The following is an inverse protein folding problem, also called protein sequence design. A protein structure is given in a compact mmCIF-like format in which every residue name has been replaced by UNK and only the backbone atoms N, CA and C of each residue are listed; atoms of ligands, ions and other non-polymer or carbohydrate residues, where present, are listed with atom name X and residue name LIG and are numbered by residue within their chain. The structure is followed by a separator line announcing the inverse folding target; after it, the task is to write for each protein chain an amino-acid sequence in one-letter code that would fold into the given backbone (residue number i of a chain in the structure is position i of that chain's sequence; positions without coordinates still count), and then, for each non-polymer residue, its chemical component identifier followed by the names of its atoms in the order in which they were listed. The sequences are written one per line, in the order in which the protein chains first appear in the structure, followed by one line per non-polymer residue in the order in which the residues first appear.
data_IF_880174955816
#
_entry.id   IF_880174955816
#
_cell.length_a   1.000
_cell.length_b   1.000
_cell.length_c   1.000
_cell.angle_alpha   90.00
_cell.angle_beta   90.00
_cell.angle_gamma   90.00
#
_symmetry.space_group_name_H-M   'P 1'
#
loop_
_entity.id
_entity.type
_entity.pdbx_description
1 polymer ?
#
# COMPACT_ATOMS: atom_id res chain seq x y z
N UNK A 1 -10.70 6.95 19.14
CA UNK A 1 -11.35 7.08 18.35
C UNK A 1 -10.66 6.56 16.89
N UNK A 2 -10.97 5.13 16.33
CA UNK A 2 -10.84 4.73 15.33
C UNK A 2 -11.19 5.23 13.85
N UNK A 3 -10.14 5.74 13.35
CA UNK A 3 -11.04 6.56 12.03
C UNK A 3 -11.86 6.24 11.03
N UNK A 4 -12.95 6.57 10.20
CA UNK A 4 -13.94 6.00 9.13
C UNK A 4 -13.29 5.62 8.78
N UNK A 5 -13.57 4.53 8.45
CA UNK A 5 -13.13 3.10 6.81
C UNK A 5 -13.57 4.19 5.56
N UNK A 6 -12.60 3.94 4.69
CA UNK A 6 -12.66 4.64 3.58
C UNK A 6 -14.12 4.03 2.81
N UNK A 7 -14.87 4.54 2.12
CA UNK A 7 -15.93 4.22 1.51
C UNK A 7 -15.80 3.05 0.53
N UNK A 8 -14.68 2.66 -0.18
CA UNK A 8 -14.93 1.11 -0.74
C UNK A 8 -13.63 0.37 -0.07
N UNK A 9 -13.46 0.54 1.26
CA UNK A 9 -12.35 -0.28 2.13
C UNK A 9 -13.03 -1.15 3.39
N UNK A 10 -12.68 -2.10 3.10
CA UNK A 10 -13.30 -3.15 4.51
C UNK A 10 -12.38 -3.27 5.66
N UNK A 11 -12.74 -2.74 6.81
CA UNK A 11 -11.90 -3.08 7.72
C UNK A 11 -11.37 -4.52 8.81
N UNK A 12 -10.39 -4.78 8.32
CA UNK A 12 -10.01 -5.87 8.71
C UNK A 12 -9.15 -6.15 10.65
N UNK A 13 -9.83 -6.90 10.94
CA UNK A 13 -9.16 -6.59 12.45
C UNK A 13 -8.05 -7.78 12.85
N UNK A 14 -7.17 -7.27 13.43
CA UNK A 14 -6.07 -8.55 13.39
C UNK A 14 -5.39 -8.31 15.02
N UNK A 15 -4.44 -9.29 15.38
CA UNK A 15 -3.15 -8.74 16.35
C UNK A 15 -1.56 -9.06 15.67
N UNK A 16 -1.06 -8.00 16.18
CA UNK A 16 0.55 -7.76 16.04
C UNK A 16 1.41 -8.38 17.30
N UNK A 17 2.63 -9.21 17.73
CA UNK A 17 2.83 -9.90 18.47
C UNK A 17 4.35 -9.52 18.13
N UNK A 18 5.23 -8.15 18.79
CA UNK A 18 6.12 -7.66 18.69
C UNK A 18 7.73 -8.48 19.67
N UNK A 19 8.12 -9.03 19.24
CA UNK A 19 9.36 -9.86 20.13
C UNK A 19 10.46 -8.78 19.86
N UNK A 20 11.61 -8.93 21.16
CA UNK A 20 12.31 -7.85 21.24
C UNK A 20 14.05 -8.77 20.97
N UNK A 21 13.82 -9.91 20.98
CA UNK A 21 15.21 -10.46 20.65
C UNK A 21 14.93 -11.63 19.20
N UNK A 22 15.58 -11.63 18.28
CA UNK A 22 15.49 -12.88 17.72
C UNK A 22 15.46 -14.15 17.98
N UNK A 23 16.23 -14.63 19.31
CA UNK A 23 15.99 -15.90 19.99
C UNK A 23 14.41 -16.30 20.27
N UNK A 24 13.84 -15.67 20.87
CA UNK A 24 12.37 -15.19 21.17
C UNK A 24 11.37 -15.44 19.90
N UNK A 25 11.85 -14.55 19.32
CA UNK A 25 11.45 -14.64 17.77
C UNK A 25 11.09 -16.25 16.96
N UNK A 26 12.57 -16.76 17.14
CA UNK A 26 12.59 -18.51 16.59
C UNK A 26 11.70 -18.95 17.80
N UNK A 27 12.16 -19.35 18.66
CA UNK A 27 11.43 -20.11 20.04
C UNK A 27 10.10 -19.85 20.08
N UNK A 28 9.44 -18.68 19.62
CA UNK A 28 8.18 -18.20 20.25
C UNK A 28 7.43 -19.68 19.44
N UNK A 29 6.19 -20.36 20.35
CA UNK A 29 5.41 -20.97 20.47
C UNK A 29 4.24 -20.32 19.05
N UNK A 30 4.49 -20.84 18.50
CA UNK A 30 3.37 -20.29 17.10
C UNK A 30 2.46 -20.51 16.76
N UNK A 31 2.24 -22.58 17.14
CA UNK A 31 1.52 -23.10 16.77
C UNK A 31 0.18 -22.62 18.21
N UNK A 32 0.96 -22.06 19.55
CA UNK A 32 -0.37 -21.87 20.44
C UNK A 32 -0.46 -20.57 19.54
N UNK A 33 0.27 -19.42 19.52
CA UNK A 33 -0.57 -18.66 19.33
C UNK A 33 -1.42 -18.09 17.91
N UNK A 34 -1.14 -19.50 17.10
CA UNK A 34 -2.51 -19.51 15.88
C UNK A 34 -3.19 -20.04 16.82
N UNK A 35 -3.56 -21.21 17.49
CA UNK A 35 -4.08 -22.17 17.64
C UNK A 35 -5.21 -21.05 18.76
N UNK A 36 -4.84 -20.48 19.59
CA UNK A 36 -5.55 -19.12 20.37
C UNK A 36 -6.34 -18.65 19.40
N UNK A 37 -5.82 -17.91 18.54
CA UNK A 37 -6.89 -16.67 17.58
C UNK A 37 -7.77 -17.60 16.94
N UNK A 38 -7.47 -19.15 16.05
CA UNK A 38 -8.40 -19.43 15.70
C UNK A 38 -9.25 -20.42 16.51
N UNK A 39 -9.29 -20.23 18.12
CA UNK A 39 -10.38 -20.68 19.17
C UNK A 39 -11.24 -20.01 19.49
N UNK A 40 -10.69 -18.19 19.56
CA UNK A 40 -11.91 -17.02 19.16
C UNK A 40 -12.06 -16.79 18.66
N UNK A 41 -12.32 -17.19 16.92
CA UNK A 41 -12.45 -17.36 15.94
C UNK A 41 -13.88 -18.64 15.86
N UNK A 42 -13.74 -19.94 16.58
CA UNK A 42 -14.62 -20.75 16.68
C UNK A 42 -15.26 -20.48 17.58
N UNK A 43 -14.91 -19.31 18.71
CA UNK A 43 -15.92 -19.35 19.54
C UNK A 43 -16.81 -18.21 19.26
N UNK A 44 -16.38 -17.51 18.68
CA UNK A 44 -17.37 -16.18 17.76
C UNK A 44 -18.11 -17.08 16.63
N UNK A 45 -17.89 -17.85 16.10
CA UNK A 45 -19.09 -18.69 15.47
C UNK A 45 -20.30 -19.70 15.93
N UNK A 46 -19.46 -20.26 16.90
CA UNK A 46 -20.27 -21.21 17.81
C UNK A 46 -21.20 -20.41 18.49
N UNK A 47 -20.74 -19.61 19.71
CA UNK A 47 -21.56 -18.92 20.23
C UNK A 47 -21.87 -17.77 20.18
N UNK A 48 -21.21 -16.52 19.75
CA UNK A 48 -21.56 -15.62 19.64
C UNK A 48 -22.37 -15.22 18.35
N UNK A 49 -22.19 -16.26 17.40
CA UNK A 49 -22.96 -15.98 16.01
C UNK A 49 -22.73 -14.48 15.34
N UNK A 50 -21.19 -14.47 15.32
CA UNK A 50 -20.94 -13.00 14.89
C UNK A 50 -19.66 -13.13 13.03
N UNK A 51 -20.06 -12.59 12.54
CA UNK A 51 -19.32 -12.74 11.35
C UNK A 51 -18.38 -11.53 11.08
N UNK A 52 -18.09 -10.64 12.17
CA UNK A 52 -17.40 -9.75 12.36
C UNK A 52 -15.82 -9.93 12.70
N UNK A 53 -15.43 -11.56 13.49
CA UNK A 53 -14.27 -11.58 13.54
C UNK A 53 -13.40 -13.28 12.33
N UNK A 54 -14.46 -13.63 11.49
CA UNK A 54 -14.14 -14.09 10.34
C UNK A 54 -12.44 -14.04 9.55
N UNK A 55 -12.71 -12.57 9.44
CA UNK A 55 -11.16 -12.20 8.79
C UNK A 55 -10.19 -11.93 9.48
N UNK A 56 -10.06 -12.37 11.28
CA UNK A 56 -9.24 -11.84 11.78
C UNK A 56 -7.72 -12.86 11.20
N UNK A 57 -6.59 -11.44 11.69
CA UNK A 57 -5.55 -12.14 11.15
C UNK A 57 -4.50 -11.98 12.40
N UNK A 58 -3.16 -12.51 11.90
CA UNK A 58 -1.94 -12.63 12.90
C UNK A 58 -0.60 -12.38 12.50
N UNK A 59 0.05 -11.14 13.65
CA UNK A 59 1.45 -10.59 12.75
C UNK A 59 2.17 -10.91 13.71
N UNK A 60 3.25 -11.85 13.86
CA UNK A 60 4.24 -12.03 14.55
C UNK A 60 5.29 -11.13 13.84
N UNK A 61 6.56 -10.24 14.26
CA UNK A 61 7.11 -9.52 14.17
C UNK A 61 8.77 -8.89 15.16
N UNK A 62 9.80 -9.11 14.43
CA UNK A 62 11.24 -8.81 15.30
C UNK A 62 11.73 -7.62 14.40
N UNK A 63 11.32 -6.72 15.15
CA UNK A 63 12.91 -5.53 14.02
C UNK A 63 14.15 -5.26 14.76
N UNK A 64 15.16 -5.92 13.74
CA UNK A 64 16.51 -5.49 14.28
C UNK A 64 17.13 -3.76 13.94
N UNK A 65 16.86 -3.00 14.75
CA UNK A 65 17.04 -1.64 14.04
C UNK A 65 18.23 -1.07 14.51
N UNK A 66 19.27 -2.12 14.48
CA UNK A 66 20.34 -1.74 14.20
C UNK A 66 21.04 -1.81 12.83
N UNK A 67 20.23 -3.02 12.36
CA UNK A 67 20.42 -3.38 10.87
C UNK A 67 19.70 -2.81 9.95
N UNK A 68 18.06 -2.38 10.50
CA UNK A 68 17.28 -1.69 9.59
C UNK A 68 16.48 -3.10 9.23
N UNK A 69 16.27 -4.10 9.40
CA UNK A 69 16.04 -5.42 9.18
C UNK A 69 14.84 -5.92 9.76
N UNK A 70 13.85 -5.93 8.99
CA UNK A 70 12.50 -6.30 9.85
C UNK A 70 11.97 -7.74 10.07
N UNK A 71 11.84 -8.54 10.31
CA UNK A 71 11.52 -9.85 10.27
C UNK A 71 9.57 -10.18 10.79
N UNK A 72 9.04 -10.17 9.89
CA UNK A 72 7.75 -10.30 10.07
C UNK A 72 6.80 -11.87 9.45
N UNK A 73 5.62 -12.55 9.61
CA UNK A 73 5.40 -13.21 9.49
C UNK A 73 3.52 -13.29 9.38
N UNK A 74 2.58 -13.47 8.32
CA UNK A 74 1.26 -13.10 8.44
C UNK A 74 0.92 -14.55 8.98
N UNK A 75 -0.17 -14.90 9.60
CA UNK A 75 -1.18 -16.02 9.46
C UNK A 75 -2.42 -15.53 9.39
N UNK A 76 -2.80 -16.11 8.74
CA UNK A 76 -4.74 -15.85 7.98
C UNK A 76 -5.42 -17.31 8.61
N UNK A 77 -5.64 -17.33 9.89
CA UNK A 77 -6.20 -18.31 10.62
C UNK A 77 -7.52 -18.53 9.58
N UNK A 78 -7.73 -19.80 9.19
CA UNK A 78 -8.79 -20.79 7.90
C UNK A 78 -9.22 -22.23 8.61
N UNK A 79 -10.44 -22.21 8.49
CA UNK A 79 -10.63 -23.90 8.73
C UNK A 79 -10.64 -24.56 7.57
N UNK A 80 -10.29 -25.89 7.99
CA UNK A 80 -10.16 -27.05 6.81
C UNK A 80 -11.20 -27.68 7.08
N UNK A 81 -12.24 -27.72 5.73
CA UNK A 81 -13.57 -28.93 6.05
C UNK A 81 -13.03 -30.09 5.99
N UNK A 82 -13.46 -31.14 6.67
CA UNK A 82 -13.86 -32.61 5.87
C UNK A 82 -15.02 -33.11 6.02
N UNK A 83 -15.43 -33.73 4.98
CA UNK A 83 -14.51 -33.87 3.40
C UNK A 83 -14.52 -32.00 3.24
N UNK A 84 -13.70 -32.32 1.92
CA UNK A 84 -13.35 -30.47 1.39
C UNK A 84 -14.22 -30.28 1.14
N UNK A 85 -14.62 -29.09 1.12
CA UNK A 85 -15.50 -28.20 -0.18
C UNK A 85 -15.22 -28.26 -1.95
N UNK A 86 -16.04 -28.62 -2.90
CA UNK A 86 -15.85 -28.91 -4.24
C UNK A 86 -16.73 -27.83 -4.52
N UNK A 87 -16.73 -27.27 -5.95
CA UNK A 87 -17.47 -26.24 -6.67
C UNK A 87 -18.01 -27.20 -7.43
N UNK A 88 -19.14 -26.96 -7.51
CA UNK A 88 -20.80 -27.34 -8.10
C UNK A 88 -20.50 -26.86 -9.66
N UNK A 89 -20.01 -27.18 -10.63
CA UNK A 89 -19.60 -26.39 -11.71
C UNK A 89 -18.38 -25.81 -12.36
N UNK A 90 -19.08 -24.86 -12.94
CA UNK A 90 -18.23 -23.62 -13.63
C UNK A 90 -18.68 -22.36 -12.78
N UNK A 91 -17.72 -21.42 -12.61
CA UNK A 91 -17.94 -20.26 -12.36
C UNK A 91 -18.84 -19.71 -13.71
N UNK A 92 -19.68 -18.51 -12.92
CA UNK A 92 -20.58 -17.54 -14.09
C UNK A 92 -20.54 -16.39 -13.31
N UNK A 93 -20.99 -14.98 -14.55
CA UNK A 93 -20.70 -13.86 -13.94
C UNK A 93 -21.52 -13.59 -13.60
N UNK A 94 -21.40 -12.51 -12.46
CA UNK A 94 -22.59 -12.24 -11.34
C UNK A 94 -24.02 -11.35 -11.71
N UNK A 95 -23.52 -10.66 -13.12
CA UNK A 95 -24.27 -9.59 -13.44
C UNK A 95 -25.48 -11.11 -14.52
N UNK A 96 -24.67 -11.78 -14.89
CA UNK A 96 -25.62 -12.87 -16.06
C UNK A 96 -27.02 -13.44 -14.80
N UNK A 97 -26.55 -13.92 -13.44
CA UNK A 97 -27.40 -15.05 -12.46
C UNK A 97 -27.89 -13.72 -11.68
N UNK A 98 -27.43 -12.44 -11.32
CA UNK A 98 -28.23 -11.73 -10.69
C UNK A 98 -28.41 -10.16 -10.59
N UNK A 99 -28.39 -9.91 -12.36
CA UNK A 99 -28.50 -8.35 -12.89
C UNK A 99 -27.72 -7.40 -12.13
N UNK A 100 -27.40 -6.49 -13.39
CA UNK A 100 -26.59 -4.88 -12.99
C UNK A 100 -26.90 -4.39 -11.46
N UNK A 101 -28.05 -3.73 -11.47
CA UNK A 101 -28.72 -2.94 -10.76
C UNK A 101 -28.46 -3.47 -8.76
N UNK A 102 -28.06 -5.12 -8.89
CA UNK A 102 -27.94 -5.94 -7.77
C UNK A 102 -26.68 -5.32 -7.53
N UNK A 103 -25.93 -5.02 -8.51
CA UNK A 103 -24.10 -5.04 -7.87
C UNK A 103 -23.86 -3.71 -7.57
N UNK A 104 -24.63 -2.56 -7.78
CA UNK A 104 -24.11 -0.86 -7.38
C UNK A 104 -24.42 -0.82 -6.05
N UNK A 105 -24.52 -2.20 -4.95
CA UNK A 105 -24.43 -1.89 -3.52
C UNK A 105 -22.75 -1.81 -3.04
N UNK A 106 -22.79 -1.13 -2.23
CA UNK A 106 -21.72 -1.34 -1.29
C UNK A 106 -21.42 -2.30 -0.07
N UNK A 107 -20.87 -3.77 -0.38
CA UNK A 107 -21.08 -5.04 0.29
C UNK A 107 -20.34 -4.93 1.42
N UNK A 108 -21.64 -5.41 2.56
CA UNK A 108 -20.66 -5.86 3.74
C UNK A 108 -19.45 -6.53 3.43
N UNK A 109 -18.26 -7.25 4.50
CA UNK A 109 -17.09 -8.01 4.01
C UNK A 109 -18.42 -9.61 4.07
N UNK A 110 -19.51 -9.62 4.64
CA UNK A 110 -19.98 -10.93 4.19
C UNK A 110 -21.65 -10.39 4.42
N UNK A 111 -22.76 -10.95 3.69
CA UNK A 111 -23.97 -10.92 3.36
C UNK A 111 -24.65 -11.67 2.34
N UNK A 112 -26.09 -11.73 2.96
CA UNK A 112 -27.11 -12.53 2.64
C UNK A 112 -27.51 -11.81 1.06
N UNK A 113 -27.52 -12.86 -0.22
CA UNK A 113 -28.65 -11.76 -1.28
C UNK A 113 -29.64 -13.04 -1.10
N UNK A 114 -30.99 -11.93 -1.30
CA UNK A 114 -31.82 -13.14 -2.22
C UNK A 114 -32.71 -12.35 -3.40
N UNK A 115 -33.16 -12.87 -4.16
CA UNK A 115 -33.95 -12.33 -5.65
C UNK A 115 -35.56 -12.70 -5.30
N UNK A 116 -36.35 -11.47 -4.99
CA UNK A 116 -37.65 -11.47 -5.06
C UNK A 116 -38.45 -10.47 -6.35
N UNK A 117 -39.27 -11.46 -7.01
CA UNK A 117 -39.73 -10.45 -8.12
C UNK A 117 -38.78 -9.69 -8.59
N UNK A 118 -37.95 -9.95 -9.57
CA UNK A 118 -36.79 -9.38 -10.17
C UNK A 118 -36.30 -8.35 -9.39
N UNK A 119 -36.24 -8.11 -7.81
CA UNK A 119 -35.35 -7.37 -7.07
C UNK A 119 -34.52 -7.99 -6.14
N UNK A 120 -33.03 -7.88 -6.19
CA UNK A 120 -31.89 -7.87 -5.25
C UNK A 120 -31.71 -7.28 -3.85
N UNK A 121 -32.36 -8.49 -2.77
CA UNK A 121 -31.90 -7.65 -1.45
C UNK A 121 -31.10 -7.89 -0.77
N UNK A 122 -30.70 -7.04 -0.07
CA UNK A 122 -29.12 -8.06 0.48
C UNK A 122 -29.58 -7.48 1.91
N UNK A 123 -29.05 -8.53 2.84
CA UNK A 123 -28.91 -8.56 4.47
C UNK A 123 -27.57 -9.32 5.34
N UNK A 124 -27.60 -9.03 6.86
CA UNK A 124 -26.67 -9.15 7.24
C UNK A 124 -26.29 -10.88 7.57
N UNK A 125 -25.38 -11.28 7.30
CA UNK A 125 -25.27 -12.45 7.57
C UNK A 125 -25.81 -13.59 9.19
N UNK A 126 -26.04 -12.66 10.08
CA UNK A 126 -26.33 -13.13 11.27
C UNK A 126 -28.36 -13.39 11.17
N UNK A 127 -29.20 -12.65 10.06
CA UNK A 127 -30.54 -12.63 10.10
C UNK A 127 -30.49 -14.11 9.07
N UNK A 128 -29.69 -14.75 8.69
CA UNK A 128 -30.05 -15.91 7.90
C UNK A 128 -31.64 -16.67 7.79
N UNK A 129 -31.86 -17.10 9.31
CA UNK A 129 -32.93 -17.68 9.68
C UNK A 129 -34.41 -16.82 8.92
N UNK A 130 -34.32 -15.85 9.25
CA UNK A 130 -35.44 -14.62 9.24
C UNK A 130 -35.60 -14.07 7.50
N UNK A 131 -33.99 -14.30 6.99
CA UNK A 131 -34.21 -13.54 5.76
C UNK A 131 -34.34 -14.75 4.61
N UNK A 132 -34.25 -15.78 4.87
CA UNK A 132 -34.50 -17.09 4.10
C UNK A 132 -35.77 -17.93 4.29
N UNK A 133 -36.20 -17.24 5.57
CA UNK A 133 -37.59 -18.07 6.04
C UNK A 133 -38.68 -17.76 4.65
N UNK A 134 -39.02 -19.14 4.15
CA UNK A 134 -40.15 -19.24 2.87
C UNK A 134 -39.57 -19.07 1.54
N UNK A 135 -37.89 -18.66 1.59
CA UNK A 135 -37.57 -18.42 0.26
C UNK A 135 -36.87 -19.75 -0.09
N UNK A 136 -37.25 -20.16 -1.50
CA UNK A 136 -36.64 -21.64 -2.14
C UNK A 136 -35.24 -21.36 -2.20
N UNK A 137 -34.59 -22.69 -2.42
CA UNK A 137 -32.99 -22.21 -2.03
C UNK A 137 -32.16 -22.30 -3.64
N UNK A 138 -33.03 -21.88 -4.40
CA UNK A 138 -32.57 -21.84 -5.93
C UNK A 138 -32.58 -19.60 -6.22
N UNK A 139 -33.08 -18.85 -4.99
CA UNK A 139 -33.29 -17.72 -5.18
C UNK A 139 -32.48 -17.24 -3.92
N UNK A 140 -31.88 -18.23 -3.07
CA UNK A 140 -31.14 -18.23 -1.75
C UNK A 140 -29.69 -17.62 -2.32
N UNK A 141 -28.77 -16.94 -2.06
CA UNK A 141 -27.31 -17.12 -2.63
C UNK A 141 -26.42 -15.93 -1.17
N UNK A 142 -25.25 -16.58 -0.66
CA UNK A 142 -24.67 -16.09 0.10
C UNK A 142 -23.21 -15.43 -0.68
N UNK A 143 -23.82 -13.76 0.16
CA UNK A 143 -22.02 -12.71 -0.69
C UNK A 143 -20.38 -12.65 0.31
N UNK A 144 -19.79 -12.50 -0.43
CA UNK A 144 -18.45 -12.48 0.53
C UNK A 144 -17.20 -11.41 -0.30
N UNK A 145 -16.72 -10.18 0.17
CA UNK A 145 -15.93 -9.70 -0.32
C UNK A 145 -14.68 -10.48 -0.61
N UNK A 146 -14.48 -10.66 -1.77
CA UNK A 146 -13.44 -11.80 -2.35
C UNK A 146 -11.94 -10.93 -2.69
N UNK A 147 -10.85 -10.86 -2.05
CA UNK A 147 -10.00 -10.11 -2.46
C UNK A 147 -8.83 -10.82 -3.37
N UNK A 148 -9.49 -12.65 -3.78
CA UNK A 148 -8.76 -13.32 -4.74
C UNK A 148 -9.20 -12.38 -6.27
N UNK A 149 -8.00 -12.04 -7.03
CA UNK A 149 -7.67 -11.50 -8.24
C UNK A 149 -7.82 -12.79 -9.50
N UNK A 150 -7.85 -13.58 -8.74
CA UNK A 150 -7.80 -15.21 -9.26
C UNK A 150 -9.43 -15.70 -10.12
N UNK A 151 -9.60 -15.61 -11.72
CA UNK A 151 -10.69 -16.02 -11.85
C UNK A 151 -11.49 -17.01 -11.33
N UNK A 152 -10.78 -18.42 -11.39
CA UNK A 152 -11.06 -19.46 -11.08
C UNK A 152 -11.27 -19.99 -9.62
N UNK A 153 -10.52 -19.29 -8.43
CA UNK A 153 -10.50 -19.65 -7.53
C UNK A 153 -11.25 -18.36 -6.37
N UNK A 154 -11.79 -18.73 -5.47
CA UNK A 154 -12.49 -17.91 -4.77
C UNK A 154 -11.30 -17.11 -3.31
N UNK A 155 -11.57 -16.17 -2.83
CA UNK A 155 -10.55 -15.79 -2.22
C UNK A 155 -10.27 -16.68 -0.23
N UNK A 156 -9.61 -16.42 0.36
CA UNK A 156 -9.08 -16.84 1.48
C UNK A 156 -10.05 -16.93 2.91
N UNK A 157 -11.15 -15.40 2.51
CA UNK A 157 -12.07 -15.60 3.82
C UNK A 157 -13.43 -16.53 3.53
N UNK A 158 -13.69 -16.98 2.62
CA UNK A 158 -14.88 -18.16 2.12
C UNK A 158 -14.47 -19.08 2.93
N UNK A 159 -13.47 -19.73 3.18
CA UNK A 159 -13.46 -21.01 4.31
C UNK A 159 -14.30 -20.81 5.78
N UNK A 160 -13.84 -19.47 6.36
CA UNK A 160 -14.25 -19.61 7.86
C UNK A 160 -15.79 -19.52 7.15
N UNK A 161 -16.15 -18.35 6.45
CA UNK A 161 -17.78 -18.38 5.93
C UNK A 161 -18.40 -19.39 5.77
N UNK A 162 -17.87 -20.60 4.90
CA UNK A 162 -18.40 -21.68 5.30
C UNK A 162 -18.18 -22.60 6.11
N UNK A 163 -16.81 -22.36 6.88
CA UNK A 163 -17.54 -22.93 8.60
C UNK A 163 -17.96 -22.64 9.38
N UNK A 164 -18.43 -21.22 9.30
CA UNK A 164 -19.56 -20.67 10.02
C UNK A 164 -20.92 -21.01 9.39
N UNK A 165 -21.76 -20.80 7.99
CA UNK A 165 -22.38 -21.94 8.03
C UNK A 165 -22.70 -22.83 7.80
N UNK A 166 -21.97 -24.11 8.16
CA UNK A 166 -22.18 -25.35 8.60
C UNK A 166 -22.20 -25.31 9.57
N UNK A 167 -21.59 -24.86 10.82
CA UNK A 167 -21.54 -24.79 12.07
C UNK A 167 -23.23 -24.51 12.55
N UNK A 168 -23.48 -23.40 11.99
CA UNK A 168 -25.17 -22.63 12.54
C UNK A 168 -26.01 -23.52 11.76
N UNK A 169 -26.39 -24.02 10.34
CA UNK A 169 -27.25 -24.72 9.55
C UNK A 169 -26.87 -25.91 8.73
N UNK A 170 -26.56 -27.13 9.46
CA UNK A 170 -26.00 -28.06 9.07
C UNK A 170 -26.95 -28.48 7.74
N UNK A 171 -27.99 -28.31 7.83
CA UNK A 171 -29.34 -28.59 6.83
C UNK A 171 -28.82 -28.22 5.80
N UNK A 172 -28.68 -27.09 5.51
CA UNK A 172 -28.57 -25.88 4.03
C UNK A 172 -27.21 -26.67 3.42
N UNK A 173 -25.97 -26.63 4.65
CA UNK A 173 -24.41 -27.11 4.35
C UNK A 173 -24.43 -28.47 3.80
N UNK A 174 -25.81 -29.51 3.68
CA UNK A 174 -25.55 -30.55 2.76
C UNK A 174 -26.33 -30.54 1.50
N UNK A 175 -27.11 -29.29 0.92
CA UNK A 175 -27.48 -29.14 -0.31
C UNK A 175 -26.61 -28.19 -0.77
N UNK A 176 -25.46 -27.61 0.15
CA UNK A 176 -24.66 -27.10 -0.66
C UNK A 176 -25.10 -25.17 -0.59
N UNK A 177 -24.24 -24.09 -0.70
CA UNK A 177 -24.33 -23.06 -0.87
C UNK A 177 -24.01 -22.44 -2.11
N UNK A 178 -24.92 -21.41 -3.28
CA UNK A 178 -24.94 -20.18 -3.68
C UNK A 178 -24.06 -19.24 -3.27
N UNK A 179 -22.59 -18.99 -3.69
CA UNK A 179 -21.86 -17.98 -3.33
C UNK A 179 -21.80 -17.05 -4.52
N UNK A 180 -21.80 -15.75 -3.95
CA UNK A 180 -21.24 -14.42 -4.86
C UNK A 180 -20.16 -14.40 -4.15
N UNK A 181 -19.13 -14.04 -4.76
CA UNK A 181 -17.25 -13.60 -5.19
C UNK A 181 -17.51 -12.48 -5.20
N UNK A 182 -17.82 -11.37 -4.39
CA UNK A 182 -17.62 -9.84 -4.93
C UNK A 182 -16.41 -9.22 -4.84
N UNK A 183 -16.09 -8.78 -6.44
CA UNK A 183 -14.46 -8.39 -6.57
C UNK A 183 -14.84 -6.95 -7.16
N UNK A 184 -16.09 -6.12 -7.59
CA UNK A 184 -15.57 -4.66 -7.78
C UNK A 184 -15.55 -4.32 -6.84
N UNK A 185 -14.41 -3.14 -7.02
CA UNK A 185 -14.38 -2.36 -5.73
C UNK A 185 -15.60 -1.05 -6.12
N UNK A 186 -15.49 -0.72 -7.53
CA UNK A 186 -16.34 -0.13 -8.34
C UNK A 186 -16.97 -0.39 -9.29
N UNK A 187 -18.20 0.19 -9.15
CA UNK A 187 -19.07 -0.35 -10.84
C UNK A 187 -18.28 -0.10 -12.13
N UNK A 188 -18.89 -1.24 -12.90
CA UNK A 188 -17.90 -1.04 -14.30
C UNK A 188 -18.08 0.08 -15.27
N UNK A 189 -17.36 0.61 -15.85
CA UNK A 189 -17.52 1.56 -17.16
C UNK A 189 -18.45 0.94 -17.57
N UNK A 190 -19.16 1.77 -19.07
CA UNK A 190 -19.85 1.56 -20.05
C UNK A 190 -19.42 0.69 -20.83
N UNK A 191 -18.36 0.20 -20.91
CA UNK A 191 -17.46 -0.79 -21.76
C UNK A 191 -16.53 -2.05 -20.98
N UNK A 192 -16.82 -1.77 -19.62
CA UNK A 192 -16.51 -2.47 -18.54
C UNK A 192 -17.48 -4.12 -17.93
N UNK A 193 -17.56 -5.18 -18.10
CA UNK A 193 -17.44 -6.14 -17.61
C UNK A 193 -17.55 -6.45 -16.04
N UNK A 194 -18.24 -6.96 -15.20
CA UNK A 194 -18.00 -7.61 -13.42
C UNK A 194 -17.57 -8.25 -13.28
N UNK A 195 -16.26 -8.20 -12.44
CA UNK A 195 -15.41 -9.37 -12.20
C UNK A 195 -16.03 -10.26 -11.25
N UNK A 196 -17.16 -9.63 -10.31
CA UNK A 196 -17.82 -10.44 -9.54
C UNK A 196 -17.89 -11.51 -10.45
N UNK A 197 -18.18 -12.95 -9.74
CA UNK A 197 -18.56 -14.35 -10.09
C UNK A 197 -19.13 -14.96 -9.55
N UNK A 198 -20.09 -16.04 -9.57
CA UNK A 198 -21.40 -16.95 -9.13
C UNK A 198 -21.12 -18.42 -8.98
N UNK A 199 -21.15 -18.83 -7.94
CA UNK A 199 -21.34 -20.41 -8.61
C UNK A 199 -21.51 -21.28 -7.05
N UNK A 200 -21.78 -22.51 -7.17
CA UNK A 200 -22.28 -23.61 -5.89
C UNK A 200 -21.24 -23.90 -5.36
N UNK A 201 -21.31 -24.11 -4.03
CA UNK A 201 -20.03 -25.02 -3.39
C UNK A 201 -20.92 -26.14 -2.47
N UNK A 202 -20.51 -27.10 -2.62
CA UNK A 202 -20.86 -28.58 -1.71
C UNK A 202 -19.88 -28.88 -1.20
N UNK A 203 -20.21 -29.63 0.00
CA UNK A 203 -19.38 -31.05 0.73
C UNK A 203 -19.13 -32.26 -0.62
N UNK A 204 -17.88 -32.55 -0.31
CA UNK A 204 -17.67 -33.64 -1.39
C UNK A 204 -18.03 -34.97 -0.07
N UNK A 205 -18.13 -35.97 -1.14
CA UNK A 205 -18.87 -37.06 -0.06
C UNK A 205 -17.65 -37.48 0.39
N UNK A 206 -18.46 -38.04 1.88
CA UNK A 206 -17.53 -38.67 2.75
C UNK A 206 -18.08 -38.07 4.44
N UNK A 207 -17.57 -39.19 5.24
CA UNK A 207 -17.76 -39.05 6.81
C UNK A 207 -17.45 -37.53 7.10
N UNK A 208 -19.11 -36.86 7.14
CA UNK A 208 -19.47 -35.76 7.57
C UNK A 208 -18.98 -35.66 9.45
N UNK A 209 -17.73 -34.82 10.03
CA UNK A 209 -17.70 -34.57 10.98
C UNK A 209 -18.80 -34.02 11.66
N UNK A 210 -19.36 -34.17 13.37
CA UNK A 210 -20.28 -33.68 13.72
C UNK A 210 -20.24 -31.73 13.36
N UNK A 211 -21.12 -30.97 13.13
CA UNK A 211 -21.05 -30.00 12.92
C UNK A 211 -20.35 -28.79 13.98
N UNK A 212 -20.75 -29.33 15.28
CA UNK A 212 -20.31 -28.79 16.59
C UNK A 212 -18.77 -28.95 16.46
N UNK A 213 -18.32 -29.80 16.24
CA UNK A 213 -16.43 -30.02 16.21
C UNK A 213 -15.52 -28.96 15.74
N UNK A 214 -15.01 -28.09 16.26
CA UNK A 214 -13.86 -27.23 15.50
C UNK A 214 -13.04 -28.16 14.75
N UNK A 215 -13.35 -27.58 13.63
CA UNK A 215 -12.24 -27.99 12.41
C UNK A 215 -10.60 -27.86 12.56
N UNK A 216 -9.88 -28.33 11.83
CA UNK A 216 -8.79 -27.96 11.80
C UNK A 216 -8.35 -26.58 11.42
N UNK A 217 -7.31 -25.66 12.03
CA UNK A 217 -7.48 -24.50 10.99
C UNK A 217 -5.70 -24.31 10.34
N UNK A 218 -5.70 -23.61 9.17
CA UNK A 218 -4.41 -23.21 8.59
C UNK A 218 -4.37 -21.92 8.01
N UNK A 219 -3.23 -21.32 7.91
CA UNK A 219 -2.89 -20.62 6.90
C UNK A 219 -1.95 -19.06 7.54
N UNK A 220 -0.56 -19.83 8.08
CA UNK A 220 0.50 -19.08 7.79
C UNK A 220 1.03 -18.95 6.46
N UNK A 221 1.28 -17.63 6.42
CA UNK A 221 1.47 -17.38 4.80
C UNK A 221 3.12 -17.86 4.71
N UNK A 222 3.46 -18.22 3.21
CA UNK A 222 4.50 -18.64 2.63
C UNK A 222 5.24 -17.55 2.09
N UNK A 223 6.48 -17.89 2.33
CA UNK A 223 7.76 -16.86 2.08
C UNK A 223 8.05 -16.87 0.34
N UNK A 224 9.07 -15.92 0.12
CA UNK A 224 8.98 -15.74 -0.68
C UNK A 224 9.66 -17.23 -1.72
N UNK A 225 9.97 -18.25 -1.13
CA UNK A 225 10.70 -19.22 -1.75
C UNK A 225 9.42 -20.24 -1.83
N UNK A 226 8.02 -19.99 -1.26
CA UNK A 226 7.06 -20.68 -1.12
C UNK A 226 7.20 -22.10 -0.20
N UNK A 227 7.96 -21.70 1.27
CA UNK A 227 8.26 -22.74 2.24
C UNK A 227 7.18 -21.61 3.40
N UNK A 228 6.69 -22.68 4.29
CA UNK A 228 6.59 -21.86 5.16
C UNK A 228 7.10 -21.12 6.22
N UNK A 229 7.42 -20.02 6.44
CA UNK A 229 8.53 -19.04 7.28
C UNK A 229 8.38 -17.76 6.74
N UNK A 230 8.91 -16.74 8.50
CA UNK A 230 9.08 -15.50 8.49
C UNK A 230 9.38 -15.01 7.00
N UNK A 231 9.30 -13.49 6.52
CA UNK A 231 10.14 -12.68 6.12
C UNK A 231 10.73 -12.17 6.26
N UNK A 232 11.64 -11.22 5.31
CA UNK A 232 12.58 -10.40 5.88
C UNK A 232 12.25 -9.35 4.88
N UNK A 233 12.19 -8.01 5.11
CA UNK A 233 11.81 -6.55 4.84
C UNK A 233 13.17 -6.23 5.50
N UNK A 234 14.13 -5.37 4.14
CA UNK A 234 15.24 -5.06 4.52
C UNK A 234 15.18 -3.62 4.28
N UNK A 235 15.13 -2.95 5.37
CA UNK A 235 14.95 -1.29 5.19
C UNK A 235 16.35 -0.07 5.16
N UNK A 236 17.44 -1.17 5.14
CA UNK A 236 18.40 -0.35 5.41
C UNK A 236 18.87 0.72 3.70
N UNK A 237 18.67 0.25 3.11
CA UNK A 237 18.69 1.62 1.65
C UNK A 237 17.86 2.73 1.77
N UNK A 238 16.85 2.47 2.60
CA UNK A 238 15.48 3.78 3.21
C UNK A 238 15.90 4.30 4.54
N UNK A 239 16.52 3.79 5.41
CA UNK A 239 16.56 4.02 6.45
C UNK A 239 18.11 4.38 7.09
N UNK A 240 19.13 3.98 6.24
CA UNK A 240 20.45 3.65 7.62
C UNK A 240 20.66 5.40 6.54
N UNK A 241 21.69 6.08 7.58
CA UNK A 241 21.83 7.28 7.45
C UNK A 241 23.06 7.11 5.99
N UNK A 242 23.83 6.03 6.38
CA UNK A 242 25.28 6.24 5.40
C UNK A 242 24.60 5.93 4.20
N UNK A 243 23.59 4.83 4.56
CA UNK A 243 23.41 4.39 2.82
C UNK A 243 22.68 5.44 2.20
N UNK A 244 21.71 6.32 2.68
CA UNK A 244 20.88 7.73 2.13
C UNK A 244 22.04 8.08 1.58
N UNK A 245 23.11 8.90 2.15
CA UNK A 245 23.85 9.66 1.86
C UNK A 245 24.90 9.25 0.37
N UNK A 246 25.21 7.88 0.81
CA UNK A 246 25.84 6.97 -0.56
C UNK A 246 24.63 6.86 -1.52
N UNK A 247 23.54 6.69 -1.48
CA UNK A 247 22.58 6.86 -2.81
C UNK A 247 22.05 8.68 -2.84
N UNK A 248 22.12 9.12 -2.33
CA UNK A 248 22.08 11.08 -2.65
C UNK A 248 23.67 10.86 -3.72
N UNK A 249 24.98 10.38 -3.29
CA UNK A 249 26.05 10.48 -3.81
C UNK A 249 25.89 9.92 -5.20
N UNK A 250 25.33 8.90 -5.25
CA UNK A 250 25.25 7.91 -6.60
C UNK A 250 24.19 8.00 -7.38
N UNK A 251 22.94 8.55 -7.39
CA UNK A 251 21.87 9.48 -8.07
C UNK A 251 22.75 11.16 -8.64
N UNK A 252 23.10 11.36 -7.77
CA UNK A 252 24.30 12.54 -8.52
C UNK A 252 25.35 11.74 -9.49
N UNK A 253 26.28 10.62 -9.06
CA UNK A 253 27.18 9.88 -9.99
C UNK A 253 26.45 9.39 -11.14
N UNK A 254 25.10 9.14 -11.19
CA UNK A 254 24.26 8.74 -12.41
C UNK A 254 23.88 9.84 -13.31
N UNK A 255 23.45 10.78 -12.58
CA UNK A 255 23.26 12.05 -13.30
C UNK A 255 24.10 12.57 -13.88
N UNK A 256 25.43 12.50 -13.35
CA UNK A 256 26.99 12.74 -13.72
C UNK A 256 27.42 11.81 -14.90
N UNK A 257 27.19 10.99 -15.03
CA UNK A 257 27.32 9.76 -15.76
C UNK A 257 26.84 9.86 -17.00
N UNK A 258 25.80 10.77 -17.55
CA UNK A 258 25.02 11.09 -18.90
C UNK A 258 24.95 12.04 -19.09
N UNK A 259 25.91 12.98 -18.53
CA UNK A 259 27.01 14.47 -18.69
C UNK A 259 27.99 14.37 -18.74
N UNK A 260 29.37 14.25 -19.12
CA UNK A 260 30.58 13.99 -19.16
C UNK A 260 30.65 14.81 -17.99
N UNK A 261 31.87 14.30 -17.44
CA UNK A 261 33.29 14.78 -17.10
C UNK A 261 33.14 15.86 -16.16
N UNK A 262 33.70 16.14 -14.70
CA UNK A 262 34.80 16.64 -14.12
C UNK A 262 34.09 16.83 -12.79
N UNK A 263 35.12 16.41 -11.45
CA UNK A 263 35.63 16.80 -10.50
C UNK A 263 34.59 16.33 -9.12
N UNK A 264 35.29 15.64 -8.38
CA UNK A 264 34.88 15.22 -6.97
C UNK A 264 34.94 15.90 -5.99
N UNK A 265 33.70 16.28 -5.31
CA UNK A 265 34.02 17.22 -3.84
C UNK A 265 34.86 16.45 -2.57
N UNK A 266 35.84 17.09 -2.08
CA UNK A 266 36.22 16.87 -0.61
C UNK A 266 36.73 18.14 0.05
N UNK A 267 36.48 18.23 1.05
CA UNK A 267 36.52 19.26 1.98
C UNK A 267 37.15 20.93 1.76
N UNK A 268 35.64 21.52 2.60
CA UNK A 268 35.38 23.22 2.78
C UNK A 268 36.32 23.56 3.97
N UNK A 269 37.30 24.41 3.53
CA UNK A 269 37.89 25.57 4.08
C UNK A 269 38.93 26.08 3.64
N UNK A 270 40.21 25.50 3.75
CA UNK A 270 41.64 25.89 3.75
C UNK A 270 42.08 26.10 1.87
N UNK A 271 41.50 25.35 0.57
CA UNK A 271 41.33 25.19 -0.51
C UNK A 271 41.60 25.80 -1.39
N UNK A 272 40.30 27.28 -1.15
CA UNK A 272 39.89 27.92 -2.12
C UNK A 272 40.44 28.85 -2.78
N UNK A 273 41.33 29.32 -2.32
CA UNK A 273 42.43 30.37 -2.53
C UNK A 273 43.91 29.84 -3.13
N UNK A 274 44.22 28.94 -3.32
CA UNK A 274 45.30 28.11 -3.98
C UNK A 274 44.96 28.02 -5.26
N UNK A 275 43.70 27.69 -5.45
CA UNK A 275 43.14 27.32 -6.88
C UNK A 275 42.66 28.09 -7.98
N UNK A 276 42.49 29.14 -7.18
CA UNK A 276 42.07 30.81 -8.28
C UNK A 276 42.94 31.52 -9.12
N UNK A 277 44.17 30.92 -8.63
CA UNK A 277 45.50 31.52 -9.49
C UNK A 277 45.05 30.68 -11.15
N UNK A 278 45.05 29.68 -11.06
CA UNK A 278 45.40 28.49 -12.32
C UNK A 278 44.17 28.69 -13.44
N UNK A 279 42.99 29.03 -13.02
CA UNK A 279 41.71 28.39 -13.76
C UNK A 279 40.61 29.62 -13.27
N UNK A 280 39.51 29.66 -13.85
CA UNK A 280 38.78 30.45 -14.16
C UNK A 280 37.35 29.99 -12.89
N UNK A 281 37.32 31.09 -11.95
CA UNK A 281 35.98 30.96 -10.67
C UNK A 281 34.84 30.40 -11.04
N UNK A 282 34.22 29.52 -11.31
CA UNK A 282 32.73 28.89 -11.01
C UNK A 282 32.48 29.26 -9.47
N UNK A 283 31.70 29.56 -9.23
CA UNK A 283 30.79 29.52 -7.74
C UNK A 283 29.61 29.57 -8.12
N UNK A 284 29.11 28.79 -7.17
CA UNK A 284 27.55 27.33 -6.85
C UNK A 284 27.04 27.95 -5.99
N UNK A 285 25.91 28.79 -5.17
CA UNK A 285 25.65 28.96 -3.99
C UNK A 285 23.90 29.21 -4.19
N UNK A 286 23.27 28.50 -3.02
CA UNK A 286 22.06 28.53 -2.84
C UNK A 286 21.08 29.64 -2.23
N UNK A 287 21.91 30.30 -1.56
CA UNK A 287 20.98 31.42 -1.38
C UNK A 287 21.73 33.09 -1.48
N UNK A 288 22.10 32.69 -2.74
CA UNK A 288 23.29 33.60 -3.40
C UNK A 288 24.86 33.66 -3.16
N UNK A 289 26.23 34.03 -4.14
CA UNK A 289 27.48 34.11 -3.91
C UNK A 289 27.93 35.00 -2.86
N UNK A 290 28.67 34.83 -2.06
CA UNK A 290 29.34 35.35 -0.96
C UNK A 290 29.99 36.80 -1.66
N UNK A 291 30.17 37.96 -1.45
CA UNK A 291 30.75 39.36 -1.79
C UNK A 291 32.19 39.27 -2.11
N UNK A 292 33.05 38.56 -1.09
CA UNK A 292 34.10 38.29 -1.26
C UNK A 292 35.07 37.16 -2.61
N UNK A 293 33.77 36.21 -2.67
CA UNK A 293 34.37 35.54 -4.31
C UNK A 293 34.07 36.26 -5.13
N UNK A 294 33.01 37.09 -5.88
CA UNK A 294 32.51 37.76 -6.85
C UNK A 294 33.69 39.45 -7.28
N UNK A 295 33.98 40.04 -6.00
CA UNK A 295 34.79 40.59 -5.66
C UNK A 295 36.49 40.22 -6.37
N UNK A 296 37.34 39.03 -5.78
CA UNK A 296 38.32 38.26 -5.89
C UNK A 296 38.36 38.07 -7.73
N UNK A 297 37.54 37.05 -8.09
CA UNK A 297 37.35 37.09 -9.35
C UNK A 297 36.86 38.29 -10.25
N UNK A 298 36.89 39.67 -10.49
CA UNK A 298 36.92 40.55 -10.62
C UNK A 298 38.54 41.57 -10.44
N UNK A 299 38.90 41.39 -9.58
CA UNK A 299 40.19 42.27 -8.83
C UNK A 299 41.23 41.15 -9.29
N UNK A 300 40.97 40.16 -10.18
CA UNK A 300 42.47 39.27 -10.47
C UNK A 300 41.96 39.08 -12.22
N UNK A 301 40.33 40.08 -12.78
CA UNK A 301 40.58 39.92 -14.23
C UNK A 301 39.97 38.46 -14.80
N UNK A 302 39.54 37.74 -14.07
CA UNK A 302 38.53 36.30 -14.64
C UNK A 302 37.79 36.09 -14.62
N UNK A 303 37.44 35.88 -15.71
CA UNK A 303 35.52 35.39 -15.60
C UNK A 303 34.89 34.43 -14.54
N UNK A 304 33.80 34.65 -13.49
CA UNK A 304 33.60 34.57 -12.91
C UNK A 304 31.98 34.07 -13.48
N UNK A 305 31.52 32.84 -12.99
CA UNK A 305 29.92 32.05 -13.02
C UNK A 305 29.46 31.87 -11.51
N UNK A 306 28.36 32.71 -11.65
CA UNK A 306 27.76 32.56 -10.82
C UNK A 306 25.93 31.66 -11.09
N UNK A 307 25.48 30.59 -10.15
CA UNK A 307 24.38 30.18 -10.31
C UNK A 307 23.67 30.48 -8.77
N UNK A 308 22.61 31.12 -8.85
CA UNK A 308 21.79 31.01 -8.26
C UNK A 308 20.10 30.64 -7.88
N UNK A 309 19.98 29.46 -6.95
CA UNK A 309 18.21 28.70 -6.95
C UNK A 309 17.42 29.59 -6.13
N UNK A 310 16.54 30.16 -6.64
CA UNK A 310 15.35 29.67 -6.07
C UNK A 310 14.36 28.54 -5.76
N UNK A 311 13.11 28.49 -5.15
CA UNK A 311 11.89 27.75 -4.53
C UNK A 311 11.60 26.70 -6.57
N UNK A 312 11.28 27.65 -7.33
CA UNK A 312 10.95 27.60 -8.43
C UNK A 312 11.71 28.17 -9.55
N UNK A 313 12.55 28.49 -9.78
CA UNK A 313 13.43 29.91 -10.56
C UNK A 313 14.87 29.49 -10.86
N UNK A 314 15.45 30.07 -10.89
CA UNK A 314 16.86 30.18 -11.40
C UNK A 314 17.39 30.96 -11.87
N UNK A 315 19.00 31.42 -11.82
CA UNK A 315 19.70 32.54 -12.36
C UNK A 315 21.25 32.47 -12.60
N UNK A 316 21.50 32.60 -13.96
CA UNK A 316 22.89 32.09 -13.95
C UNK A 316 23.27 33.44 -14.40
N UNK A 317 24.72 33.65 -14.29
CA UNK A 317 25.28 35.24 -14.59
C UNK A 317 26.47 35.11 -14.56
N UNK A 318 27.16 35.44 -15.98
CA UNK A 318 28.59 35.61 -16.00
C UNK A 318 29.22 37.33 -15.68
N UNK A 319 30.17 37.20 -14.65
CA UNK A 319 30.50 38.34 -14.44
C UNK A 319 32.40 38.49 -14.80
N UNK A 320 33.05 39.56 -14.45
CA UNK A 320 34.20 39.89 -14.83
C UNK A 320 34.60 39.59 -16.30
N UNK A 321 36.12 39.75 -16.80
CA UNK A 321 36.59 40.15 -17.50
C UNK A 321 36.96 39.50 -19.20
N UNK A 322 35.94 39.96 -20.37
CA UNK A 322 36.00 39.67 -21.36
C UNK A 322 36.70 41.31 -21.39
N UNK A 323 37.67 41.13 -22.35
CA UNK A 323 38.13 42.10 -23.16
C UNK A 323 36.93 43.46 -23.63
N UNK A 324 37.20 44.84 -23.66
CA UNK A 324 36.26 45.55 -23.67
C UNK A 324 35.98 45.25 -25.05
N UNK A 325 34.26 45.34 -25.05
CA UNK A 325 34.10 45.26 -26.68
C UNK A 325 34.29 46.76 -27.43
N UNK A 326 34.43 46.30 -28.60
CA UNK A 326 34.74 47.54 -29.24
C UNK A 326 34.40 49.21 -28.86
N UNK A 327 33.44 49.06 -27.86
CA UNK A 327 32.88 50.50 -27.16
C UNK A 327 33.28 50.24 -25.70
N UNK A 328 34.06 49.78 -25.43
CA UNK A 328 34.61 49.93 -23.49
C UNK A 328 33.38 49.62 -23.16
N UNK A 329 32.57 49.16 -22.98
CA UNK A 329 31.49 48.94 -21.72
C UNK A 329 32.12 47.62 -20.95
N UNK A 330 31.82 47.62 -19.47
CA UNK A 330 32.02 46.49 -18.90
C UNK A 330 30.99 46.24 -18.16
N UNK A 331 30.64 44.91 -17.76
CA UNK A 331 29.35 44.17 -17.32
C UNK A 331 29.38 44.52 -15.69
N UNK A 332 28.43 44.88 -15.52
CA UNK A 332 28.00 44.78 -13.97
C UNK A 332 27.96 43.12 -13.23
N UNK A 333 27.87 43.82 -12.31
CA UNK A 333 28.17 42.63 -11.03
C UNK A 333 26.83 41.75 -10.25
N UNK A 334 27.37 40.88 -9.87
CA UNK A 334 25.51 39.96 -9.30
C UNK A 334 24.93 41.31 -8.08
N UNK A 335 25.98 42.12 -7.79
CA UNK A 335 25.42 43.17 -6.82
C UNK A 335 25.35 44.57 -7.22
N UNK A 336 25.78 44.67 -8.83
CA UNK A 336 25.26 46.26 -9.15
C UNK A 336 23.96 46.72 -9.27
N UNK A 337 23.16 45.57 -9.38
CA UNK A 337 21.71 45.72 -9.61
C UNK A 337 20.91 45.03 -8.68
N UNK A 338 19.63 45.38 -8.34
CA UNK A 338 18.88 44.26 -7.61
C UNK A 338 18.01 43.17 -8.54
N UNK A 339 18.55 41.86 -8.19
CA UNK A 339 17.79 41.03 -9.18
C UNK A 339 16.37 40.51 -9.07
N UNK A 340 16.10 40.94 -7.54
CA UNK A 340 14.47 40.67 -7.23
C UNK A 340 14.63 41.80 -6.50
N UNK A 341 12.92 42.21 -6.93
CA UNK A 341 12.58 43.92 -6.56
C UNK A 341 11.79 42.88 -5.09
N UNK A 342 11.49 43.99 -4.01
CA UNK A 342 10.24 43.01 -2.65
C UNK A 342 8.77 43.52 -3.19
N UNK A 343 8.82 43.81 -4.32
CA UNK A 343 7.40 43.81 -5.08
C UNK A 343 7.30 42.60 -5.89
N UNK A 344 8.18 42.16 -6.60
CA UNK A 344 7.98 40.64 -7.11
C UNK A 344 7.05 39.37 -6.43
N UNK A 345 7.33 39.29 -4.94
CA UNK A 345 6.70 38.84 -3.89
C UNK A 345 5.44 39.03 -3.33
N UNK A 346 4.88 40.52 -3.83
CA UNK A 346 3.83 40.66 -3.54
C UNK A 346 2.96 40.70 -4.27
N UNK A 347 2.54 40.37 -5.30
CA UNK A 347 2.04 39.95 -6.59
C UNK A 347 1.05 38.50 -6.54
N UNK A 348 2.06 37.64 -5.22
CA UNK A 348 1.57 36.11 -5.05
C UNK A 348 0.28 36.44 -4.06
N UNK A 349 0.43 37.26 -3.23
CA UNK A 349 -0.61 37.16 -2.14
C UNK A 349 -1.67 38.06 -2.59
N UNK A 350 -1.84 38.76 -3.69
CA UNK A 350 -3.13 39.50 -4.17
C UNK A 350 -3.85 38.67 -5.12
N UNK A 351 -3.60 37.46 -5.40
CA UNK A 351 -4.62 36.49 -6.49
C UNK A 351 -5.22 35.39 -5.50
N UNK A 352 -4.91 34.97 -3.86
CA UNK A 352 -5.12 34.55 -3.26
C UNK A 352 -6.82 35.21 -2.26
N UNK A 353 -7.28 36.07 -2.75
CA UNK A 353 -8.12 36.88 -1.99
C UNK A 353 -9.16 37.30 -2.95
N UNK A 354 -9.42 37.45 -4.70
CA UNK A 354 -10.34 37.00 -5.04
C UNK A 354 -11.32 36.20 -5.43
N UNK A 355 -11.06 35.40 -5.27
CA UNK A 355 -12.38 33.77 -5.45
C UNK A 355 -12.46 33.64 -4.28
N UNK A 356 -13.73 34.20 -3.84
CA UNK A 356 -15.43 33.58 -3.13
C UNK A 356 -16.36 34.25 -3.72
#
# INVERSE_FOLDING_TARGET
MLGRTPQSAIAARGSLKNFNTIEDFKNADKAALFGALADKIWTSITVDRLTALLTRFLIITFADLKKYKYYYWFAFPAFAAKPAWEIDGDWASAESKLGADALHASPRPFFLVRTSAGQTITAPVEEYQSFFANVPPSERAIGFVDPSAVPTNPGWPLRNLLAYLRALYPNDAAQGFRILCWRNTEAPTATGAWKSHFGVVKQGAGETPAATDKPSAVGWEKNVHGKLGARVADLTPMMDPTCLCGGGFCLRSIWRRSRAALFAAWGWDAWVLRRADAHGIISLYATGPPVWAVNSGAAKGKVVLNAALGFDTFLVMQHGARKPNVQGQRLGCYYCNDIVTPSDVSSWFATVLRRN
#
